data_IF_306846230195
#
_entry.id   IF_306846230195
#
_cell.length_a   1.000
_cell.length_b   1.000
_cell.length_c   1.000
_cell.angle_alpha   90.00
_cell.angle_beta   90.00
_cell.angle_gamma   90.00
#
_symmetry.space_group_name_H-M   'P 1'
#
loop_
_entity.id
_entity.type
_entity.pdbx_description
1 polymer ?
#
# COMPACT_ATOMS: atom_id res chain seq x y z
N UNK A 1 -7.21 25.50 9.59
CA UNK A 1 -6.56 25.31 8.82
C UNK A 1 -6.87 24.37 8.67
N UNK A 2 -6.78 23.60 8.60
CA UNK A 2 -6.75 23.17 8.14
C UNK A 2 -6.83 22.07 7.25
N UNK A 3 -6.66 22.19 6.68
CA UNK A 3 -6.10 22.16 5.59
C UNK A 3 -4.86 21.53 5.54
N UNK A 4 -4.82 21.20 6.39
CA UNK A 4 -3.56 20.79 6.45
C UNK A 4 -3.56 19.49 6.10
N UNK A 5 -4.58 18.75 7.10
CA UNK A 5 -4.87 17.48 7.19
C UNK A 5 -4.26 16.47 5.71
N UNK A 6 -5.12 17.34 5.01
CA UNK A 6 -5.24 16.52 3.22
C UNK A 6 -4.04 16.68 2.52
N UNK A 7 -3.04 17.87 2.83
CA UNK A 7 -1.62 17.65 2.50
C UNK A 7 -1.01 16.91 3.23
N UNK A 8 -1.08 16.60 4.48
CA UNK A 8 0.19 15.90 5.34
C UNK A 8 -0.48 14.62 5.04
N UNK A 9 -0.55 14.18 3.62
CA UNK A 9 -0.74 12.74 4.23
C UNK A 9 0.64 11.89 4.07
N UNK A 10 1.87 12.24 5.33
CA UNK A 10 3.28 12.00 5.38
C UNK A 10 3.11 10.11 5.50
N UNK A 11 2.13 9.35 5.83
CA UNK A 11 1.63 8.22 6.33
C UNK A 11 1.44 7.60 5.52
N UNK A 12 0.29 8.13 4.57
CA UNK A 12 -0.20 7.22 3.30
C UNK A 12 0.97 7.05 1.88
N UNK A 13 1.92 8.48 2.18
CA UNK A 13 3.01 8.32 1.36
C UNK A 13 4.13 7.57 1.69
N UNK A 14 4.12 7.49 2.75
CA UNK A 14 5.43 6.40 3.23
C UNK A 14 4.40 5.00 2.91
N UNK A 15 3.75 4.49 3.16
CA UNK A 15 3.27 3.04 2.74
C UNK A 15 3.09 2.81 1.60
N UNK A 16 2.90 3.50 0.64
CA UNK A 16 2.72 3.44 -0.96
C UNK A 16 4.00 3.35 -1.36
N UNK A 17 5.38 3.81 -0.86
CA UNK A 17 6.77 3.82 -1.18
C UNK A 17 7.44 2.88 -0.75
N UNK A 18 7.09 2.37 1.02
CA UNK A 18 7.30 1.08 1.41
C UNK A 18 6.65 -0.15 -0.08
N UNK A 19 5.34 -0.36 -0.02
CA UNK A 19 4.70 -0.97 -0.53
C UNK A 19 5.33 -1.49 -1.51
N UNK A 20 5.15 -0.59 -2.37
CA UNK A 20 5.82 -0.57 -4.01
C UNK A 20 7.18 -0.96 -4.39
N UNK A 21 8.11 -1.30 -3.11
CA UNK A 21 9.43 -1.76 -3.17
C UNK A 21 9.40 -2.96 -2.36
N UNK A 22 8.46 -3.86 -1.96
CA UNK A 22 8.70 -4.66 -1.73
C UNK A 22 8.58 -5.98 -2.66
N UNK A 23 9.10 -6.77 -2.24
CA UNK A 23 9.05 -8.02 -3.66
C UNK A 23 7.90 -9.14 -3.53
N UNK A 24 6.75 -9.02 -3.96
CA UNK A 24 5.71 -9.58 -4.26
C UNK A 24 6.28 -11.25 -3.90
N UNK A 25 7.57 -11.96 -4.71
CA UNK A 25 7.44 -13.43 -4.38
C UNK A 25 7.87 -13.25 -3.12
N UNK A 26 8.45 -12.48 -2.26
CA UNK A 26 8.81 -13.02 -1.02
C UNK A 26 7.78 -13.47 -0.17
N UNK A 27 6.37 -12.44 -0.35
CA UNK A 27 5.66 -13.28 0.09
C UNK A 27 4.67 -13.92 -0.52
N UNK A 28 4.59 -14.54 -1.30
CA UNK A 28 4.05 -15.78 -1.67
C UNK A 28 3.34 -15.42 -2.68
N UNK A 29 3.08 -14.07 -2.88
CA UNK A 29 2.39 -13.17 -4.25
C UNK A 29 3.46 -13.81 -5.85
N UNK A 30 2.75 -13.77 -6.56
CA UNK A 30 3.06 -13.88 -8.09
C UNK A 30 3.76 -13.09 -8.64
N UNK A 31 4.69 -12.57 -9.00
CA UNK A 31 5.42 -11.78 -9.60
C UNK A 31 5.00 -11.59 -11.48
N UNK A 32 4.15 -12.39 -11.73
CA UNK A 32 3.75 -12.10 -13.28
C UNK A 32 2.91 -11.39 -13.40
N UNK A 33 2.40 -10.58 -14.68
CA UNK A 33 1.26 -9.44 -15.16
C UNK A 33 0.94 -8.40 -14.00
N UNK A 34 2.51 -8.21 -13.51
CA UNK A 34 1.84 -6.73 -12.79
C UNK A 34 2.04 -5.85 -13.31
N UNK A 35 1.36 -4.99 -13.27
CA UNK A 35 1.73 -3.53 -13.84
C UNK A 35 2.63 -2.82 -13.24
N UNK A 36 2.57 -2.76 -12.22
CA UNK A 36 4.03 -2.19 -10.97
C UNK A 36 4.78 -2.81 -10.62
N UNK A 37 5.94 -2.45 -10.23
CA UNK A 37 6.48 -3.00 -8.93
C UNK A 37 5.94 -3.30 -7.54
N UNK A 38 6.49 -4.07 -6.77
CA UNK A 38 6.05 -4.28 -5.50
C UNK A 38 4.15 -4.44 -5.20
N UNK A 39 3.95 -5.11 -4.46
CA UNK A 39 2.69 -5.18 -3.43
C UNK A 39 1.35 -4.37 -3.93
N UNK A 40 0.44 -5.18 -4.55
CA UNK A 40 -0.93 -4.47 -4.63
C UNK A 40 -1.10 -4.13 -3.33
N UNK A 41 -2.29 -3.48 -3.41
CA UNK A 41 -2.98 -3.02 -1.52
C UNK A 41 -3.54 -3.44 -1.44
N UNK A 42 -4.47 -4.45 -2.34
CA UNK A 42 -4.86 -5.96 -1.62
C UNK A 42 -4.28 -6.93 -1.11
N UNK A 43 -2.99 -7.08 -1.45
CA UNK A 43 -1.92 -7.95 -1.14
C UNK A 43 -1.49 -7.41 0.54
N UNK A 44 -1.01 -6.17 0.51
CA UNK A 44 -0.50 -5.80 1.79
C UNK A 44 -1.65 -5.82 2.72
N UNK A 45 -3.18 -5.18 2.53
CA UNK A 45 -3.99 -5.98 3.38
C UNK A 45 -4.17 -7.15 3.52
N UNK A 46 -3.96 -7.95 2.91
CA UNK A 46 -4.40 -9.18 3.44
C UNK A 46 -3.43 -9.96 4.03
N UNK A 47 -1.79 -9.50 3.98
CA UNK A 47 -0.78 -10.09 4.83
C UNK A 47 -0.53 -9.15 6.15
N UNK A 48 -1.80 -8.05 6.21
CA UNK A 48 -1.81 -7.30 7.62
C UNK A 48 -2.92 -7.77 8.25
N UNK A 49 -4.09 -9.21 7.56
CA UNK A 49 -5.13 -9.03 8.04
C UNK A 49 -6.20 -8.20 8.35
N UNK A 50 -6.25 -7.18 7.19
CA UNK A 50 -7.01 -5.77 7.54
C UNK A 50 -7.87 -5.75 6.00
N UNK A 51 -9.24 -5.19 5.51
CA UNK A 51 -9.71 -4.96 4.66
C UNK A 51 -8.96 -4.40 3.74
N UNK A 52 -8.93 -4.36 2.16
CA UNK A 52 -8.45 -3.63 1.46
C UNK A 52 -9.04 -2.11 1.38
N UNK A 53 -10.25 -1.85 1.74
CA UNK A 53 -10.78 -0.69 1.41
C UNK A 53 -9.86 0.14 2.84
N UNK A 54 -10.00 -0.15 3.84
CA UNK A 54 -9.31 -0.38 5.07
C UNK A 54 -8.27 0.64 4.86
N UNK A 55 -7.24 -0.73 4.13
CA UNK A 55 -5.72 -0.13 3.64
C UNK A 55 -5.88 0.77 2.55
N UNK A 56 -6.52 1.21 1.88
CA UNK A 56 -6.46 2.20 0.82
C UNK A 56 -6.57 3.66 1.85
N UNK A 57 -7.49 2.94 2.32
CA UNK A 57 -8.26 4.65 3.33
C UNK A 57 -6.56 5.20 3.95
N UNK A 58 -6.04 4.32 4.62
CA UNK A 58 -4.66 4.44 5.36
C UNK A 58 -3.96 5.22 4.32
N UNK A 59 -3.73 5.24 2.59
CA UNK A 59 -2.73 5.74 1.68
C UNK A 59 -3.35 6.97 1.33
N UNK A 60 -4.57 7.09 1.58
CA UNK A 60 -4.82 8.43 1.06
C UNK A 60 -4.48 9.67 2.25
#
# INVERSE_FOLDING_TARGET
MDQHVTQDNRLGTYLKDRRTKLDPTAFGFSAQRRRTAGLRREEVAQRANISATWYTWLEQ
#
